data_IF_368923072158
#
_entry.id   IF_368923072158
#
_cell.length_a   1.000
_cell.length_b   1.000
_cell.length_c   1.000
_cell.angle_alpha   90.00
_cell.angle_beta   90.00
_cell.angle_gamma   90.00
#
_symmetry.space_group_name_H-M   'P 1'
#
loop_
_entity.id
_entity.type
_entity.pdbx_description
1 polymer ?
#
# COMPACT_ATOMS: atom_id res chain seq x y z
N UNK A 1 20.18 8.80 -15.66
CA UNK A 1 19.16 9.73 -14.56
C UNK A 1 17.75 9.11 -15.04
N UNK A 2 17.53 8.27 -15.89
CA UNK A 2 16.10 8.89 -15.43
C UNK A 2 15.58 7.23 -14.79
N UNK A 3 16.35 5.84 -14.75
CA UNK A 3 16.50 5.03 -13.96
C UNK A 3 16.01 4.83 -12.78
N UNK A 4 16.93 5.51 -12.30
CA UNK A 4 16.57 5.96 -10.57
C UNK A 4 15.33 6.23 -9.85
N UNK A 5 14.70 6.78 -10.33
CA UNK A 5 13.28 7.76 -10.62
C UNK A 5 12.28 6.74 -11.01
N UNK A 6 12.73 5.63 -11.91
CA UNK A 6 11.57 4.50 -12.31
C UNK A 6 11.55 3.72 -11.34
N UNK A 7 12.63 3.01 -10.96
CA UNK A 7 12.65 2.00 -10.16
C UNK A 7 11.98 2.34 -8.68
N UNK A 8 12.14 3.94 -8.26
CA UNK A 8 11.66 3.97 -7.02
C UNK A 8 9.68 3.94 -7.15
N UNK A 9 9.61 4.11 -8.37
CA UNK A 9 7.83 4.09 -8.63
C UNK A 9 7.64 2.63 -8.54
N UNK A 10 8.35 1.98 -9.34
CA UNK A 10 8.17 0.35 -9.36
C UNK A 10 8.23 -0.24 -8.35
N UNK A 11 9.32 0.34 -7.07
CA UNK A 11 9.51 -0.67 -6.24
C UNK A 11 8.46 0.01 -4.98
N UNK A 12 7.50 1.22 -5.00
CA UNK A 12 6.23 2.22 -4.75
C UNK A 12 4.90 1.09 -5.16
N UNK A 13 4.91 1.46 -5.96
CA UNK A 13 3.69 0.55 -6.60
C UNK A 13 3.33 -1.00 -6.19
N UNK A 14 4.26 -1.54 -6.32
CA UNK A 14 3.78 -3.19 -6.06
C UNK A 14 3.52 -3.37 -4.65
N UNK A 15 4.22 -2.50 -3.54
CA UNK A 15 3.16 -2.33 -2.32
C UNK A 15 1.44 -2.21 -2.10
N UNK A 16 1.81 -0.58 -3.12
CA UNK A 16 0.78 -0.02 -2.88
C UNK A 16 -0.51 -0.98 -3.70
N UNK A 17 -0.53 -2.23 -4.41
CA UNK A 17 -1.39 -2.72 -5.40
C UNK A 17 -1.43 -3.65 -4.36
N UNK A 18 -0.49 -4.32 -3.34
CA UNK A 18 -0.60 -5.34 -2.20
C UNK A 18 -1.31 -4.68 -1.41
N UNK A 19 -1.65 -3.52 -0.82
CA UNK A 19 -2.31 -2.92 0.16
C UNK A 19 -3.71 -2.55 -0.13
N UNK A 20 -4.04 -2.40 -1.90
CA UNK A 20 -5.42 -2.28 -1.87
C UNK A 20 -6.20 -3.90 -2.34
N UNK A 21 -5.46 -4.88 -2.70
CA UNK A 21 -6.11 -6.28 -2.98
C UNK A 21 -6.24 -6.50 -1.60
N UNK A 22 -5.57 -6.11 -0.52
CA UNK A 22 -5.66 -6.76 0.95
C UNK A 22 -7.55 -5.85 1.57
N UNK A 23 -7.35 -4.70 1.27
CA UNK A 23 -8.37 -3.58 1.47
C UNK A 23 -9.67 -4.34 0.54
N UNK A 24 -9.18 -4.45 -0.50
CA UNK A 24 -10.23 -5.42 -1.69
C UNK A 24 -11.28 -6.76 -0.90
N UNK A 25 -10.15 -7.58 -0.67
CA UNK A 25 -10.41 -8.18 -0.09
C UNK A 25 -11.18 -8.35 1.25
N UNK A 26 -10.81 -7.26 2.19
CA UNK A 26 -11.52 -7.25 3.36
C UNK A 26 -12.72 -6.76 3.02
N UNK A 27 -12.90 -5.78 2.09
CA UNK A 27 -14.34 -5.18 1.74
C UNK A 27 -15.44 -6.46 1.18
N UNK A 28 -14.44 -7.18 0.03
CA UNK A 28 -15.45 -8.46 -0.09
C UNK A 28 -15.90 -9.75 0.53
N UNK A 29 -14.54 -9.60 1.49
CA UNK A 29 -15.48 -10.85 2.85
C UNK A 29 -16.43 -9.74 4.04
N UNK A 30 -16.09 -8.66 3.95
CA UNK A 30 -17.37 -8.22 5.14
C UNK A 30 -18.95 -8.24 4.22
N UNK A 31 -18.51 -8.13 2.77
CA UNK A 31 -20.07 -8.18 1.87
C UNK A 31 -20.59 -9.49 2.09
N UNK A 32 -19.34 -10.69 2.33
CA UNK A 32 -20.10 -11.80 2.79
C UNK A 32 -20.35 -12.38 3.98
N UNK A 33 -20.73 -11.46 4.95
CA UNK A 33 -20.64 -11.78 6.31
C UNK A 33 -19.61 -12.37 7.32
N UNK A 34 -18.34 -12.80 5.75
CA UNK A 34 -17.29 -12.87 6.72
C UNK A 34 -16.41 -12.07 7.27
N UNK A 35 -15.54 -12.57 8.31
CA UNK A 35 -14.67 -12.09 9.33
C UNK A 35 -13.47 -11.62 8.05
N UNK A 36 -13.80 -10.35 7.19
CA UNK A 36 -12.70 -9.68 6.66
C UNK A 36 -12.23 -8.29 7.31
N UNK A 37 -12.28 -7.75 8.48
CA UNK A 37 -12.42 -6.53 9.09
C UNK A 37 -10.66 -6.68 9.62
N UNK A 38 -9.71 -7.80 9.49
CA UNK A 38 -8.60 -7.66 9.57
C UNK A 38 -8.05 -7.42 8.65
N UNK A 39 -8.28 -8.02 7.42
CA UNK A 39 -7.59 -7.60 6.26
C UNK A 39 -8.07 -6.78 5.67
N UNK A 40 -9.27 -5.30 6.23
CA UNK A 40 -9.36 -4.28 5.86
C UNK A 40 -8.08 -3.30 6.79
N UNK A 41 -8.27 -3.47 8.00
CA UNK A 41 -6.96 -3.19 9.10
C UNK A 41 -5.68 -3.10 8.57
N UNK A 42 -5.71 -4.46 8.32
CA UNK A 42 -3.94 -4.67 7.58
C UNK A 42 -3.87 -3.60 6.43
N UNK A 43 -4.76 -3.50 5.55
CA UNK A 43 -4.29 -3.00 4.17
C UNK A 43 -4.35 -1.65 4.35
N UNK A 44 -5.50 -1.38 5.36
CA UNK A 44 -5.33 0.05 5.33
C UNK A 44 -3.56 0.81 5.90
N UNK A 45 -3.32 0.23 7.16
CA UNK A 45 -2.28 -0.13 8.07
C UNK A 45 -1.45 -0.09 7.14
N UNK A 46 -1.27 -1.32 6.33
CA UNK A 46 0.07 -1.44 4.37
C UNK A 46 0.14 -0.01 4.22
N UNK A 47 -0.49 0.46 3.56
CA UNK A 47 -1.31 1.47 2.78
C UNK A 47 -0.39 2.81 3.23
N UNK A 48 -0.44 3.02 4.97
CA UNK A 48 -0.37 3.87 5.71
C UNK A 48 1.08 4.31 5.55
N UNK A 49 1.82 3.00 5.66
CA UNK A 49 3.38 2.65 6.10
C UNK A 49 4.16 3.00 4.43
N UNK A 50 3.39 2.49 3.54
CA UNK A 50 4.14 3.03 2.34
C UNK A 50 4.01 4.40 2.17
N UNK A 51 2.58 5.01 2.28
CA UNK A 51 2.83 6.54 2.43
C UNK A 51 3.72 7.18 3.00
N UNK A 52 3.91 6.90 4.54
CA UNK A 52 5.07 7.18 4.87
C UNK A 52 6.40 7.15 4.40
N UNK A 53 6.62 6.24 4.04
CA UNK A 53 7.70 5.71 2.99
C UNK A 53 7.75 6.52 2.23
N UNK A 54 6.92 6.94 1.34
CA UNK A 54 6.75 8.09 0.17
C UNK A 54 7.08 9.35 0.97
N UNK A 55 7.01 9.72 1.93
CA UNK A 55 7.17 11.19 2.40
C UNK A 55 8.48 11.04 3.09
N UNK A 56 8.74 10.05 3.82
CA UNK A 56 10.03 10.26 3.84
C UNK A 56 11.21 10.22 3.15
N UNK A 57 11.03 9.28 1.84
CA UNK A 57 12.30 9.16 0.92
C UNK A 57 12.03 10.39 0.17
N UNK A 58 11.27 10.94 -0.03
CA UNK A 58 10.88 12.36 -0.96
C UNK A 58 11.89 13.59 0.38
N UNK A 59 12.00 13.68 1.34
CA UNK A 59 12.08 14.27 2.45
C UNK A 59 13.49 14.25 2.61
N UNK A 60 13.87 12.82 2.44
CA UNK A 60 15.54 12.79 2.26
C UNK A 60 16.41 12.60 1.19
N UNK A 61 15.75 13.12 -0.07
CA UNK A 61 16.16 12.88 -1.09
C UNK A 61 16.00 14.33 -1.63
N UNK A 62 15.30 15.38 -0.83
CA UNK A 62 15.41 16.89 -1.20
C UNK A 62 16.76 17.39 -0.29
#
# INVERSE_FOLDING_TARGET
>A
MAADAQMFYVMLALPTLFGLTLVGEGVYKMSHYEPGWVSIILGILFLAVVAFGYFLLRGYIS
#
